data_IF_444944010156
#
_entry.id   IF_444944010156
#
_cell.length_a   1.000
_cell.length_b   1.000
_cell.length_c   1.000
_cell.angle_alpha   90.00
_cell.angle_beta   90.00
_cell.angle_gamma   90.00
#
_symmetry.space_group_name_H-M   'P 1'
#
loop_
_entity.id
_entity.type
_entity.pdbx_description
1 polymer ?
#
# COMPACT_ATOMS: atom_id res chain seq x y z
N UNK A 1 14.61 5.62 8.39
CA UNK A 1 15.56 4.98 7.09
C UNK A 1 14.60 5.13 5.47
N UNK A 2 14.90 6.35 5.18
CA UNK A 2 14.22 6.48 3.79
C UNK A 2 14.63 5.16 2.79
N UNK A 3 12.96 4.62 3.10
CA UNK A 3 13.69 3.61 1.82
C UNK A 3 13.80 3.86 0.80
N UNK A 4 14.31 3.32 -0.29
CA UNK A 4 15.14 3.66 -1.85
C UNK A 4 14.02 3.08 -2.40
N UNK A 5 13.86 3.88 -3.75
CA UNK A 5 12.37 3.36 -4.60
C UNK A 5 13.12 2.53 -5.55
N UNK A 6 12.55 1.95 -6.36
CA UNK A 6 12.67 0.35 -7.11
C UNK A 6 12.56 1.03 -8.90
N UNK A 7 12.87 2.21 -8.73
CA UNK A 7 12.75 2.97 -10.32
C UNK A 7 13.67 2.55 -11.43
N UNK A 8 14.62 2.33 -10.96
CA UNK A 8 15.64 1.88 -12.15
C UNK A 8 15.66 0.46 -13.13
N UNK A 9 14.93 -0.42 -11.62
CA UNK A 9 14.65 -1.75 -11.80
C UNK A 9 13.28 -1.86 -12.78
N UNK A 10 12.56 -1.10 -12.34
CA UNK A 10 11.07 -1.28 -12.63
C UNK A 10 11.23 -0.86 -14.38
N UNK A 11 12.44 0.21 -14.59
CA UNK A 11 12.14 1.01 -15.80
C UNK A 11 13.18 -0.22 -16.83
N UNK A 12 14.10 -0.65 -16.01
CA UNK A 12 14.47 -2.19 -17.10
C UNK A 12 13.86 -2.94 -17.48
N UNK A 13 12.86 -3.13 -16.69
CA UNK A 13 11.79 -4.68 -16.65
C UNK A 13 10.80 -3.85 -17.58
N UNK A 14 10.57 -2.95 -18.07
CA UNK A 14 9.54 -2.13 -18.99
C UNK A 14 10.37 -1.86 -20.07
N UNK A 15 11.37 -2.19 -20.45
CA UNK A 15 12.69 -2.02 -21.52
C UNK A 15 12.50 -0.63 -21.97
N UNK A 16 12.31 0.56 -20.80
CA UNK A 16 12.46 1.74 -21.25
C UNK A 16 13.98 2.25 -21.15
N UNK A 17 14.22 3.07 -21.95
CA UNK A 17 15.38 4.29 -21.10
C UNK A 17 14.78 5.46 -19.83
N UNK A 18 15.47 6.25 -19.32
CA UNK A 18 15.53 6.97 -19.03
C UNK A 18 14.67 8.44 -19.40
N UNK A 19 14.95 8.83 -20.95
CA UNK A 19 14.77 9.23 -21.20
C UNK A 19 13.06 9.22 -22.23
N UNK A 20 12.57 7.83 -22.17
CA UNK A 20 11.71 7.83 -22.61
C UNK A 20 10.48 7.81 -21.21
N UNK A 21 10.84 7.35 -20.14
CA UNK A 21 10.03 7.67 -19.02
C UNK A 21 9.85 9.09 -18.55
N UNK A 22 10.80 9.58 -18.64
CA UNK A 22 10.86 11.44 -18.41
C UNK A 22 9.85 12.12 -20.04
N UNK A 23 9.68 11.55 -21.00
CA UNK A 23 8.39 11.98 -21.74
C UNK A 23 7.35 11.59 -21.67
N UNK A 24 7.06 10.44 -21.20
CA UNK A 24 6.37 9.78 -20.86
C UNK A 24 5.33 10.47 -19.48
N UNK A 25 6.11 10.66 -19.04
CA UNK A 25 5.59 11.57 -17.35
C UNK A 25 5.75 12.88 -17.35
N UNK A 26 5.90 13.68 -18.16
CA UNK A 26 6.26 15.08 -18.64
C UNK A 26 7.52 15.85 -18.13
N UNK A 27 8.19 15.44 -17.46
CA UNK A 27 9.30 15.44 -16.72
C UNK A 27 10.64 15.95 -17.02
N UNK A 28 11.25 16.99 -17.10
CA UNK A 28 12.63 16.79 -17.35
C UNK A 28 13.38 15.34 -17.07
N UNK A 29 14.94 14.99 -18.49
CA UNK A 29 15.19 14.09 -17.96
C UNK A 29 16.00 14.07 -16.75
N UNK A 30 16.90 15.11 -16.24
CA UNK A 30 17.32 15.22 -14.95
C UNK A 30 16.41 15.15 -13.79
N UNK A 31 15.09 15.10 -13.82
CA UNK A 31 14.29 15.22 -12.58
C UNK A 31 14.42 13.79 -12.33
N UNK A 32 13.61 12.98 -13.14
CA UNK A 32 13.78 11.44 -13.50
C UNK A 32 15.29 10.61 -13.07
N UNK A 33 16.39 11.29 -13.56
CA UNK A 33 17.46 10.36 -13.19
C UNK A 33 17.81 11.00 -11.33
N UNK A 34 17.14 12.12 -11.20
CA UNK A 34 17.35 12.60 -9.77
C UNK A 34 16.71 11.59 -8.95
N UNK A 35 15.69 11.16 -9.78
CA UNK A 35 14.47 10.27 -8.29
C UNK A 35 15.15 8.73 -8.58
N UNK A 36 15.71 8.52 -9.69
CA UNK A 36 16.76 6.58 -9.91
C UNK A 36 17.84 6.85 -8.99
N UNK A 37 18.68 8.17 -8.94
CA UNK A 37 19.67 8.13 -8.14
C UNK A 37 19.42 8.28 -6.83
N UNK A 38 18.21 8.88 -6.08
CA UNK A 38 18.10 8.62 -4.80
C UNK A 38 18.27 10.40 -4.13
N UNK A 39 18.97 11.25 -5.55
CA UNK A 39 19.16 12.86 -4.72
C UNK A 39 17.77 13.83 -4.99
N UNK A 40 17.08 13.91 -5.39
CA UNK A 40 15.57 14.16 -5.22
C UNK A 40 14.60 12.74 -4.89
N UNK A 41 13.75 13.09 -3.49
CA UNK A 41 12.59 12.63 -3.39
C UNK A 41 11.59 12.53 -4.58
N UNK A 42 10.61 11.39 -4.65
CA UNK A 42 9.72 11.20 -5.47
C UNK A 42 7.87 11.87 -4.66
N UNK A 43 7.83 13.20 -5.56
CA UNK A 43 6.53 13.95 -5.33
C UNK A 43 5.78 13.02 -5.09
N UNK A 44 4.39 12.59 -4.26
CA UNK A 44 3.70 11.62 -4.43
C UNK A 44 2.23 11.96 -5.03
N UNK A 45 2.36 13.51 -6.15
CA UNK A 45 1.47 12.82 -7.07
C UNK A 45 1.73 12.37 -8.27
N UNK A 46 3.58 12.28 -8.51
CA UNK A 46 3.92 11.31 -9.46
C UNK A 46 3.56 9.72 -9.49
N UNK A 47 3.15 9.20 -8.06
CA UNK A 47 3.47 8.08 -7.86
C UNK A 47 2.26 7.14 -8.64
N UNK A 48 1.27 7.70 -8.69
CA UNK A 48 0.30 7.04 -10.23
C UNK A 48 0.77 6.92 -11.32
N UNK A 49 1.23 8.04 -12.30
CA UNK A 49 1.99 8.08 -13.15
C UNK A 49 3.04 7.22 -13.57
N UNK A 50 4.01 7.18 -12.41
CA UNK A 50 4.85 6.30 -12.73
C UNK A 50 4.95 4.86 -12.49
N UNK A 51 3.78 4.80 -11.97
CA UNK A 51 3.03 3.40 -11.92
C UNK A 51 2.48 3.00 -12.81
N UNK A 52 1.62 3.85 -13.97
CA UNK A 52 1.34 3.29 -14.87
C UNK A 52 2.42 3.37 -15.72
N UNK A 53 3.43 4.29 -16.10
CA UNK A 53 4.04 4.37 -17.66
C UNK A 53 5.52 3.01 -16.90
N UNK A 54 5.54 2.87 -15.76
CA UNK A 54 6.30 1.61 -15.46
C UNK A 54 5.66 0.13 -15.40
N UNK A 55 4.34 0.34 -15.52
CA UNK A 55 3.65 -0.85 -15.29
C UNK A 55 3.68 -1.67 -14.14
N UNK A 56 3.82 -1.23 -12.92
CA UNK A 56 4.00 -1.47 -11.91
C UNK A 56 2.90 -1.35 -10.48
N UNK A 57 2.97 -1.67 -9.39
CA UNK A 57 2.41 -0.95 -8.20
C UNK A 57 2.56 -0.81 -7.69
N UNK A 58 2.17 0.42 -6.52
CA UNK A 58 3.36 1.10 -5.54
C UNK A 58 3.60 0.03 -4.62
N UNK A 59 3.54 -0.90 -4.04
CA UNK A 59 3.83 -2.16 -3.50
C UNK A 59 5.52 -2.57 -4.13
N UNK A 60 5.23 -3.04 -5.56
CA UNK A 60 6.35 -2.80 -6.00
C UNK A 60 7.31 -1.60 -6.27
N UNK A 61 7.05 -0.20 -6.57
CA UNK A 61 7.91 0.67 -6.46
C UNK A 61 8.32 1.12 -5.39
N UNK A 62 7.77 0.66 -4.26
CA UNK A 62 8.15 0.81 -2.74
C UNK A 62 8.80 0.24 -2.26
N UNK A 63 9.30 -0.92 -3.07
CA UNK A 63 10.04 -2.45 -1.92
C UNK A 63 9.13 -3.38 -1.16
N UNK A 64 7.86 -2.90 -1.20
CA UNK A 64 6.64 -2.99 -0.09
C UNK A 64 6.60 -4.44 -0.66
N UNK A 65 7.47 -6.04 0.15
CA UNK A 65 7.23 -7.43 -0.11
C UNK A 65 5.71 -7.37 0.16
N UNK A 66 4.60 -8.32 -0.20
CA UNK A 66 3.13 -8.67 0.36
C UNK A 66 3.68 -9.85 1.24
N UNK A 67 4.27 -9.34 2.41
CA UNK A 67 5.16 -10.33 2.73
C UNK A 67 5.04 -10.02 4.96
N UNK A 68 4.50 -9.10 5.74
CA UNK A 68 4.46 -8.67 6.74
C UNK A 68 3.71 -7.41 7.06
N UNK A 69 3.02 -6.94 8.15
CA UNK A 69 3.00 -5.93 8.91
C UNK A 69 4.16 -4.80 9.44
N UNK A 70 4.17 -3.82 8.12
CA UNK A 70 5.17 -3.10 8.90
C UNK A 70 5.21 -2.21 10.13
N UNK A 71 4.32 -2.72 11.00
CA UNK A 71 4.62 -2.58 12.34
C UNK A 71 5.16 -2.99 12.95
N UNK A 72 5.71 -4.23 12.65
CA UNK A 72 6.83 -5.24 13.58
C UNK A 72 6.07 -6.31 14.21
N UNK A 73 4.38 -6.06 14.26
CA UNK A 73 3.45 -6.95 15.39
C UNK A 73 3.47 -8.33 14.48
N UNK A 74 3.49 -9.50 14.63
CA UNK A 74 3.24 -10.46 14.55
C UNK A 74 1.55 -10.86 14.18
N UNK A 75 1.57 -10.11 12.99
CA UNK A 75 0.06 -10.33 12.32
C UNK A 75 -0.23 -11.89 12.38
N UNK A 76 0.78 -12.98 12.71
CA UNK A 76 0.28 -14.49 13.13
C UNK A 76 -0.48 -14.33 13.72
N UNK A 77 -1.44 -13.78 14.29
CA UNK A 77 -2.76 -13.64 15.24
C UNK A 77 -3.67 -12.75 14.67
N UNK A 78 -3.75 -12.38 13.87
CA UNK A 78 -4.93 -11.87 13.00
C UNK A 78 -5.95 -11.79 11.69
N UNK A 79 -4.62 -12.68 10.84
CA UNK A 79 -4.77 -13.57 9.92
C UNK A 79 -4.62 -14.99 10.12
N UNK A 80 -4.85 -15.37 11.06
CA UNK A 80 -4.85 -16.99 10.85
C UNK A 80 -5.64 -17.73 9.57
N UNK A 81 -5.09 -18.08 8.83
CA UNK A 81 -5.30 -17.80 7.39
C UNK A 81 -6.43 -18.80 6.61
N UNK A 82 -7.31 -19.28 7.45
CA UNK A 82 -8.74 -19.97 6.59
C UNK A 82 -9.64 -18.94 6.76
N UNK A 83 -9.88 -18.86 8.16
CA UNK A 83 -11.43 -18.03 8.71
C UNK A 83 -11.89 -16.63 8.42
N UNK A 84 -11.11 -15.66 7.93
CA UNK A 84 -11.50 -14.24 7.30
C UNK A 84 -11.51 -14.29 5.99
N UNK A 85 -11.10 -15.17 5.37
CA UNK A 85 -11.81 -15.41 3.71
C UNK A 85 -12.41 -16.11 3.50
N UNK A 86 -13.01 -17.22 4.56
CA UNK A 86 -14.14 -17.88 4.33
C UNK A 86 -14.77 -17.51 5.35
N UNK A 87 -15.22 -16.22 6.08
CA UNK A 87 -15.99 -15.41 6.40
C UNK A 87 -16.46 -14.38 5.53
N UNK A 88 -15.61 -13.52 4.31
CA UNK A 88 -15.73 -12.65 3.52
C UNK A 88 -16.44 -13.94 2.10
N UNK A 89 -16.24 -14.80 1.88
CA UNK A 89 -16.71 -15.57 0.92
C UNK A 89 -17.82 -15.77 1.20
N UNK A 90 -18.24 -16.30 2.35
CA UNK A 90 -19.78 -16.63 3.27
C UNK A 90 -20.86 -15.28 3.08
N UNK A 91 -19.57 -14.41 3.39
CA UNK A 91 -20.72 -13.01 3.47
C UNK A 91 -21.09 -12.63 2.45
N UNK A 92 -20.43 -12.58 1.16
CA UNK A 92 -20.92 -12.06 -0.31
C UNK A 92 -21.93 -13.18 -0.39
N UNK A 93 -22.08 -14.44 -0.40
CA UNK A 93 -22.99 -15.31 -0.87
C UNK A 93 -24.14 -15.31 -0.20
N UNK A 94 -24.03 -14.72 0.68
CA UNK A 94 -25.40 -14.35 1.61
C UNK A 94 -26.25 -13.68 1.21
N UNK A 95 -27.98 -13.50 1.42
CA UNK A 95 -28.54 -12.96 0.98
C UNK A 95 -28.46 -10.94 1.56
N UNK A 96 -29.03 -10.11 0.96
CA UNK A 96 -28.77 -8.64 1.82
C UNK A 96 -29.68 -8.75 3.16
N UNK A 97 -30.83 -9.34 3.61
CA UNK A 97 -31.05 -9.12 4.82
C UNK A 97 -30.34 -9.80 5.66
N UNK A 98 -29.77 -10.82 5.47
CA UNK A 98 -28.79 -11.83 5.99
C UNK A 98 -27.44 -10.36 6.37
N UNK A 99 -26.67 -10.05 5.21
CA UNK A 99 -25.89 -8.96 5.12
C UNK A 99 -26.10 -7.44 6.36
N UNK A 100 -27.33 -7.23 6.17
CA UNK A 100 -27.66 -5.89 7.47
C UNK A 100 -27.71 -6.70 8.94
N UNK A 101 -28.35 -8.06 8.98
CA UNK A 101 -28.36 -8.11 9.86
C UNK A 101 -26.69 -8.96 11.22
N UNK A 102 -25.76 -8.72 10.00
CA UNK A 102 -24.39 -9.24 10.48
C UNK A 102 -23.60 -7.75 10.65
N UNK A 103 -23.82 -6.90 9.78
CA UNK A 103 -23.91 -5.65 9.89
C UNK A 103 -23.93 -4.99 11.08
N UNK A 104 -25.25 -5.00 11.51
CA UNK A 104 -26.13 -4.21 12.60
C UNK A 104 -25.29 -5.26 13.79
N UNK A 105 -24.97 -6.24 13.89
CA UNK A 105 -24.22 -6.78 15.50
C UNK A 105 -22.74 -6.30 15.11
N UNK A 106 -22.19 -6.27 13.79
CA UNK A 106 -20.51 -5.99 14.19
C UNK A 106 -20.76 -4.39 14.50
N UNK A 107 -21.54 -3.39 13.54
CA UNK A 107 -21.89 -2.18 14.61
C UNK A 107 -21.84 -1.81 16.21
N UNK A 108 -22.90 -2.51 16.77
CA UNK A 108 -23.28 -2.92 18.35
C UNK A 108 -21.98 -3.44 18.37
N UNK A 109 -21.32 -4.28 18.30
CA UNK A 109 -20.02 -4.45 19.41
C UNK A 109 -18.94 -4.23 18.94
N UNK A 110 -19.07 -3.30 18.01
CA UNK A 110 -17.50 -2.69 17.60
C UNK A 110 -18.05 -0.90 18.40
N UNK A 111 -18.60 -0.63 18.79
CA UNK A 111 -18.88 0.56 19.70
C UNK A 111 -18.80 0.28 21.13
N UNK A 112 -18.83 -0.94 21.69
CA UNK A 112 -18.50 -1.07 22.75
C UNK A 112 -17.02 -1.37 22.99
N UNK A 113 -16.15 -1.65 22.47
CA UNK A 113 -15.07 -2.13 21.74
C UNK A 113 -13.80 -1.16 21.12
N UNK A 114 -13.85 0.14 21.37
CA UNK A 114 -13.08 0.99 21.03
C UNK A 114 -12.10 1.28 22.15
N UNK A 115 -10.60 0.89 21.80
CA UNK A 115 -9.28 0.56 22.47
C UNK A 115 -9.21 1.87 22.65
N UNK A 116 -8.84 2.72 23.91
CA UNK A 116 -8.32 4.25 24.62
C UNK A 116 -6.99 3.65 23.80
N UNK A 117 -6.84 5.26 22.79
CA UNK A 117 -6.06 5.51 22.13
C UNK A 117 -4.59 5.97 23.21
N UNK A 118 -3.64 4.68 23.30
CA UNK A 118 -2.28 5.28 24.22
C UNK A 118 -1.78 6.74 24.12
N UNK A 119 -1.84 7.16 25.21
CA UNK A 119 -2.04 8.48 25.03
C UNK A 119 -0.21 8.52 25.11
N UNK A 120 0.50 9.10 24.05
CA UNK A 120 1.77 9.29 23.86
C UNK A 120 2.44 10.52 24.99
N UNK A 121 2.95 10.42 25.90
CA UNK A 121 3.67 10.93 26.85
C UNK A 121 4.64 12.05 26.03
N UNK A 122 4.91 13.54 26.09
CA UNK A 122 5.70 14.20 25.55
C UNK A 122 6.05 14.41 26.50
N UNK A 123 7.36 13.85 26.62
CA UNK A 123 8.44 14.27 27.15
C UNK A 123 9.20 15.74 26.91
N UNK A 124 9.02 16.47 27.97
CA UNK A 124 9.68 18.01 27.72
C UNK A 124 11.30 17.89 27.70
#
# INVERSE_FOLDING_TARGET
>A
MERRLRLKELRVRSGKSQADVATELGVGPSTYNAWEVGRNSLKSRYVWDVCRVLSCTPNELFGIEDGGDPAGGTRRGYLAEDGYFEFADLYQRTPPNIREAVHTIMEGSAKARRPRARHRKRNA
#
